data_IF_916499868616
#
_entry.id   IF_916499868616
#
_cell.length_a   1.000
_cell.length_b   1.000
_cell.length_c   1.000
_cell.angle_alpha   90.00
_cell.angle_beta   90.00
_cell.angle_gamma   90.00
#
_symmetry.space_group_name_H-M   'P 1'
#
loop_
_entity.id
_entity.type
_entity.pdbx_description
1 polymer ?
#
# COMPACT_ATOMS: atom_id res chain seq x y z
N UNK A 1 12.45 -2.51 9.82
CA UNK A 1 11.63 -3.39 9.08
C UNK A 1 10.01 -3.33 8.60
N UNK A 2 9.25 -3.56 7.23
CA UNK A 2 8.01 -3.31 7.15
C UNK A 2 6.95 -4.90 7.97
N UNK A 3 7.00 -4.41 9.11
CA UNK A 3 6.56 -5.34 9.17
C UNK A 3 5.30 -5.47 8.15
N UNK A 4 5.11 -6.98 7.55
CA UNK A 4 4.09 -7.23 6.33
C UNK A 4 3.03 -7.31 7.37
N UNK A 5 1.46 -7.06 7.21
CA UNK A 5 0.30 -7.58 8.14
C UNK A 5 0.40 -9.16 8.02
N UNK A 6 0.20 -9.93 8.95
CA UNK A 6 -0.39 -11.43 8.91
C UNK A 6 -0.80 -12.16 7.79
N UNK A 7 -1.56 -11.45 7.41
CA UNK A 7 -2.15 -12.30 6.22
C UNK A 7 -1.56 -12.06 5.19
N UNK A 8 -0.77 -11.24 5.03
CA UNK A 8 0.54 -11.70 3.41
C UNK A 8 1.73 -12.18 4.06
N UNK A 9 1.82 -12.45 5.46
CA UNK A 9 2.83 -13.40 5.42
C UNK A 9 2.59 -14.73 5.47
N UNK A 10 1.43 -14.71 5.69
CA UNK A 10 1.14 -16.18 5.60
C UNK A 10 0.92 -16.43 4.03
N UNK A 11 0.76 -15.55 3.29
CA UNK A 11 0.92 -15.80 1.64
C UNK A 11 2.22 -15.81 1.34
N UNK A 12 3.28 -15.10 1.87
CA UNK A 12 4.63 -15.30 1.41
C UNK A 12 4.74 -16.42 2.20
N UNK A 13 4.66 -17.29 3.07
CA UNK A 13 5.35 -18.47 3.40
C UNK A 13 5.00 -19.28 2.34
N UNK A 14 3.92 -19.18 1.57
CA UNK A 14 3.51 -20.57 0.63
C UNK A 14 3.91 -19.87 -0.71
N UNK A 15 3.66 -19.34 -1.21
CA UNK A 15 4.02 -18.80 -2.79
C UNK A 15 5.47 -17.50 -2.67
N UNK A 16 5.77 -16.90 -1.63
CA UNK A 16 7.10 -16.42 -1.51
C UNK A 16 6.73 -14.86 -1.31
N UNK A 17 7.20 -14.11 -0.60
CA UNK A 17 7.47 -13.19 -0.63
C UNK A 17 7.46 -12.04 -1.94
N UNK A 18 7.80 -12.08 -2.65
CA UNK A 18 7.45 -11.45 -4.19
C UNK A 18 6.10 -11.47 -5.14
N UNK A 19 6.01 -12.86 -4.83
CA UNK A 19 4.57 -13.63 -5.48
C UNK A 19 3.12 -13.18 -4.66
N UNK A 20 3.63 -12.64 -3.18
CA UNK A 20 2.34 -12.47 -2.55
C UNK A 20 2.41 -10.84 -2.59
N UNK A 21 3.29 -10.27 -2.43
CA UNK A 21 3.55 -8.81 -2.73
C UNK A 21 2.91 -8.59 -4.33
N UNK A 22 2.95 -9.16 -5.02
CA UNK A 22 2.93 -9.06 -6.56
C UNK A 22 1.52 -9.52 -6.35
N UNK A 23 0.66 -10.35 -5.73
CA UNK A 23 -1.20 -10.59 -5.72
C UNK A 23 -1.23 -9.63 -5.01
N UNK A 24 -0.91 -8.65 -4.18
CA UNK A 24 -2.00 -7.67 -3.78
C UNK A 24 -1.87 -6.74 -4.25
N UNK A 25 -0.68 -6.30 -5.19
CA UNK A 25 -0.52 -5.30 -6.12
C UNK A 25 -1.13 -5.45 -7.48
N UNK A 26 -1.70 -6.24 -8.21
CA UNK A 26 -2.29 -6.82 -9.54
C UNK A 26 -3.62 -6.69 -9.00
N UNK A 27 -4.16 -7.27 -7.71
CA UNK A 27 -5.46 -7.67 -7.16
C UNK A 27 -6.36 -6.53 -7.22
N UNK A 28 -7.24 -6.25 -8.15
CA UNK A 28 -8.34 -5.27 -7.53
C UNK A 28 -8.60 -5.01 -6.74
N UNK A 29 -8.89 -3.83 -5.49
CA UNK A 29 -9.06 -4.03 -4.65
C UNK A 29 -10.92 -3.42 -4.36
N UNK A 30 -11.25 -4.23 -3.41
CA UNK A 30 -12.81 -4.34 -3.44
C UNK A 30 -13.03 -3.41 -2.38
N UNK A 31 -13.88 -2.43 -3.00
CA UNK A 31 -14.25 -1.00 -2.07
C UNK A 31 -15.68 -1.70 -1.15
N UNK A 32 -15.77 -1.42 0.29
CA UNK A 32 -16.97 -2.07 0.89
C UNK A 32 -17.95 -0.68 1.31
N UNK A 33 -18.66 -1.20 0.78
CA UNK A 33 -20.26 -0.03 0.25
C UNK A 33 -20.21 0.89 2.33
N UNK A 34 -20.35 -0.34 3.05
CA UNK A 34 -20.87 0.45 4.63
C UNK A 34 -19.47 0.97 5.13
N UNK A 35 -18.39 0.49 4.64
CA UNK A 35 -17.21 1.16 5.86
C UNK A 35 -16.43 2.66 4.49
N UNK A 36 -16.42 2.06 3.33
CA UNK A 36 -15.67 2.84 2.44
C UNK A 36 -14.27 2.45 2.47
N UNK A 37 -13.95 1.43 2.67
CA UNK A 37 -12.68 1.16 3.16
C UNK A 37 -12.11 -0.15 1.80
N UNK A 38 -11.07 0.45 1.12
CA UNK A 38 -10.48 -0.51 0.40
C UNK A 38 -9.65 -1.54 0.81
N UNK A 39 -10.28 -2.94 0.38
CA UNK A 39 -9.87 -4.29 0.91
C UNK A 39 -9.22 -4.98 -0.24
N UNK A 40 -8.00 -6.00 -0.61
CA UNK A 40 -8.20 -6.89 -1.53
C UNK A 40 -8.84 -8.01 -0.88
N UNK A 41 -9.54 -9.17 -1.86
CA UNK A 41 -10.16 -10.21 -1.37
C UNK A 41 -9.99 -10.71 -2.55
N UNK A 42 -9.68 -11.87 -2.35
CA UNK A 42 -8.88 -13.32 -3.15
C UNK A 42 -9.94 -14.59 -3.14
N UNK A 43 -10.85 -14.74 -3.87
CA UNK A 43 -11.27 -16.26 -3.56
C UNK A 43 -10.65 -17.02 -4.96
N UNK A 44 -9.83 -18.21 -3.60
CA UNK A 44 -9.07 -18.98 -4.11
C UNK A 44 -10.21 -20.05 -4.65
N UNK A 45 -10.15 -20.50 -6.08
CA UNK A 45 -11.00 -21.71 -6.27
C UNK A 45 -10.68 -23.33 -6.13
N UNK A 46 -11.15 -24.08 -5.52
CA UNK A 46 -10.33 -25.54 -5.00
C UNK A 46 -10.12 -26.20 -6.43
N UNK A 47 -10.76 -26.00 -7.56
CA UNK A 47 -9.92 -26.61 -9.09
C UNK A 47 -9.31 -25.26 -9.61
N UNK A 48 -8.55 -25.16 -10.28
CA UNK A 48 -7.71 -23.64 -10.87
C UNK A 48 -7.68 -23.83 -12.21
N UNK A 49 -9.17 -23.40 -12.92
CA UNK A 49 -9.20 -23.78 -14.46
C UNK A 49 -8.27 -22.42 -15.25
N UNK A 50 -6.91 -23.38 -16.66
CA UNK A 50 -6.31 -22.89 -17.02
C UNK A 50 -6.58 -21.42 -17.95
N UNK A 51 -7.72 -20.85 -18.08
CA UNK A 51 -8.14 -19.49 -17.59
C UNK A 51 -8.48 -18.37 -16.48
N UNK A 52 -7.20 -18.57 -15.22
CA UNK A 52 -7.54 -18.07 -14.72
C UNK A 52 -7.07 -17.46 -13.51
N UNK A 53 -7.55 -15.52 -13.22
CA UNK A 53 -6.75 -14.53 -12.58
C UNK A 53 -5.61 -14.86 -12.31
N UNK A 54 -5.38 -16.09 -11.15
CA UNK A 54 -4.60 -16.60 -10.66
C UNK A 54 -3.44 -16.71 -11.25
N UNK A 55 -3.58 -17.34 -12.65
CA UNK A 55 -2.38 -17.75 -13.18
C UNK A 55 -1.91 -16.87 -14.24
N UNK A 56 -2.84 -15.71 -14.77
CA UNK A 56 -2.42 -14.47 -15.30
C UNK A 56 -1.70 -13.62 -14.48
N UNK A 57 -1.85 -13.17 -13.29
CA UNK A 57 -0.73 -12.58 -12.31
C UNK A 57 0.35 -13.50 -11.90
N UNK A 58 -0.08 -14.68 -11.56
CA UNK A 58 1.20 -15.60 -10.38
C UNK A 58 2.42 -16.49 -11.50
N UNK A 59 1.16 -16.86 -12.45
CA UNK A 59 2.17 -17.82 -13.52
C UNK A 59 1.29 -19.55 -13.07
N UNK A 60 1.52 -20.05 -14.11
CA UNK A 60 0.67 -21.58 -13.07
C UNK A 60 0.88 -22.08 -11.84
N UNK A 61 2.30 -22.30 -11.97
CA UNK A 61 3.20 -22.99 -10.85
C UNK A 61 2.60 -22.66 -9.44
N UNK A 62 2.91 -21.27 -9.84
CA UNK A 62 2.53 -20.43 -8.03
C UNK A 62 0.76 -20.21 -7.90
N UNK A 63 -0.06 -20.46 -9.19
CA UNK A 63 -0.92 -20.11 -8.73
C UNK A 63 -1.99 -21.62 -8.10
N UNK A 64 -0.91 -22.91 -8.71
CA UNK A 64 -1.12 -24.19 -8.14
C UNK A 64 -1.04 -24.23 -6.84
N UNK A 65 0.21 -23.99 -6.32
CA UNK A 65 0.79 -24.01 -4.89
C UNK A 65 -0.37 -23.04 -4.09
N UNK A 66 -0.62 -22.31 -4.29
CA UNK A 66 -2.02 -20.94 -3.71
C UNK A 66 -3.22 -22.15 -3.56
N UNK A 67 -3.47 -22.53 -4.70
CA UNK A 67 -4.83 -23.78 -4.13
C UNK A 67 -4.49 -24.70 -4.12
N UNK A 68 -3.46 -25.24 -3.86
CA UNK A 68 -2.98 -26.45 -3.41
C UNK A 68 -3.17 -26.28 -1.70
N UNK A 69 -3.01 -24.96 -0.80
CA UNK A 69 -3.04 -24.55 0.29
C UNK A 69 -4.47 -23.65 0.58
N UNK A 70 -4.95 -23.35 0.15
CA UNK A 70 -6.15 -22.58 0.21
C UNK A 70 -7.47 -22.61 -0.95
N UNK A 71 -7.33 -23.77 -1.60
CA UNK A 71 -8.51 -23.90 -2.16
C UNK A 71 -10.20 -23.64 -1.42
N UNK A 72 -10.85 -23.32 -2.36
CA UNK A 72 -12.15 -23.29 -1.71
C UNK A 72 -12.16 -21.66 -1.10
N UNK A 73 -11.04 -21.28 -0.24
CA UNK A 73 -11.50 -20.04 0.60
C UNK A 73 -11.20 -18.72 0.17
N UNK A 74 -11.99 -18.06 1.22
CA UNK A 74 -11.67 -16.38 0.88
C UNK A 74 -10.85 -15.45 1.66
N UNK A 75 -9.65 -15.36 1.07
CA UNK A 75 -8.35 -14.87 1.52
C UNK A 75 -8.75 -13.18 1.59
N UNK A 76 -8.83 -12.56 2.70
CA UNK A 76 -8.62 -11.31 3.08
C UNK A 76 -7.20 -10.99 3.41
N UNK A 77 -6.85 -9.85 2.17
CA UNK A 77 -5.62 -10.08 2.29
C UNK A 77 -5.32 -8.21 2.67
N UNK A 78 -5.21 -8.43 3.77
CA UNK A 78 -5.01 -7.01 4.50
C UNK A 78 -4.40 -5.68 3.56
N UNK A 79 -4.81 -4.64 3.07
CA UNK A 79 -4.77 -3.84 1.89
C UNK A 79 -2.70 -3.41 2.21
N UNK A 80 -1.97 -3.86 1.61
CA UNK A 80 -0.36 -3.16 1.47
C UNK A 80 -1.08 -1.86 1.47
N UNK A 81 -2.11 -1.23 0.67
CA UNK A 81 -2.51 0.17 0.12
C UNK A 81 -3.05 1.04 1.79
N UNK A 82 -3.05 0.57 2.95
CA UNK A 82 -3.24 1.05 4.24
C UNK A 82 -1.75 1.61 4.22
N UNK A 83 -0.49 0.31 4.50
CA UNK A 83 0.89 0.73 4.93
C UNK A 83 1.16 1.82 3.72
N UNK A 84 0.72 1.63 3.01
CA UNK A 84 1.66 2.57 1.72
C UNK A 84 0.96 3.84 1.77
N UNK A 85 -0.36 4.24 2.24
CA UNK A 85 -1.11 5.90 1.83
C UNK A 85 -0.49 5.83 3.09
N UNK A 86 0.11 5.23 4.59
CA UNK A 86 0.52 5.59 5.84
C UNK A 86 1.91 6.27 5.37
N UNK A 87 2.65 5.32 4.65
CA UNK A 87 3.55 5.43 4.44
C UNK A 87 4.03 6.80 3.64
N UNK A 88 3.24 6.84 2.30
CA UNK A 88 3.04 7.83 1.38
C UNK A 88 2.46 9.12 2.44
N UNK A 89 1.85 9.22 3.21
CA UNK A 89 1.26 10.55 4.14
C UNK A 89 2.68 10.66 5.30
N UNK A 90 3.20 9.75 5.80
CA UNK A 90 4.41 10.43 6.64
C UNK A 90 5.63 10.88 5.68
N UNK A 91 5.81 10.76 4.54
CA UNK A 91 6.25 10.98 3.22
C UNK A 91 6.09 12.39 3.29
N UNK A 92 4.52 12.42 2.74
CA UNK A 92 4.13 14.23 2.32
C UNK A 92 4.06 14.95 4.18
N UNK A 93 4.22 14.20 5.00
CA UNK A 93 4.16 14.87 6.26
C UNK A 93 5.84 15.88 6.68
N UNK A 94 6.95 14.60 6.02
CA UNK A 94 8.38 14.98 6.30
C UNK A 94 8.77 16.09 5.34
N UNK A 95 8.28 15.87 3.80
CA UNK A 95 8.36 16.78 2.78
C UNK A 95 7.94 18.14 2.86
N UNK A 96 7.03 18.32 4.16
CA UNK A 96 6.37 19.49 4.68
C UNK A 96 7.04 19.90 6.34
N UNK A 97 7.52 19.17 6.58
CA UNK A 97 8.34 19.25 8.05
C UNK A 97 9.86 19.71 8.30
N UNK A 98 10.33 19.35 5.99
CA UNK A 98 11.73 20.22 5.76
C UNK A 98 11.26 21.52 5.25
N UNK A 99 10.63 22.20 5.77
CA UNK A 99 10.21 23.59 5.01
C UNK A 99 10.12 23.71 3.86
N UNK A 100 9.16 22.69 3.03
CA UNK A 100 8.55 22.65 1.77
C UNK A 100 7.53 23.12 1.64
N UNK A 101 7.48 24.21 0.83
CA UNK A 101 6.14 24.91 0.80
C UNK A 101 4.45 24.13 0.30
N UNK A 102 3.88 23.78 0.57
CA UNK A 102 2.70 22.64 0.64
C UNK A 102 2.39 22.49 -1.14
N UNK A 103 2.31 23.67 -1.57
CA UNK A 103 1.86 23.51 -3.28
C UNK A 103 2.67 22.88 -4.23
N UNK A 104 4.37 22.95 -3.85
CA UNK A 104 5.08 22.19 -4.17
C UNK A 104 5.07 20.82 -3.92
N UNK A 105 4.52 20.50 -2.46
CA UNK A 105 4.59 18.85 -2.20
C UNK A 105 3.54 18.68 -3.03
N UNK A 106 2.21 18.96 -3.09
CA UNK A 106 1.27 19.23 -4.04
C UNK A 106 1.69 18.82 -4.97
N UNK A 107 2.37 19.15 -5.84
CA UNK A 107 2.64 18.89 -6.87
C UNK A 107 3.17 17.45 -7.21
N UNK A 108 4.47 17.81 -6.36
CA UNK A 108 5.45 16.58 -6.16
C UNK A 108 4.84 15.13 -6.31
N UNK A 109 4.02 15.36 -5.53
CA UNK A 109 3.19 14.00 -4.92
C UNK A 109 1.93 13.83 -5.80
N UNK A 110 1.50 14.64 -6.30
CA UNK A 110 0.31 14.49 -7.30
C UNK A 110 -1.25 14.57 -6.01
N UNK A 111 -1.09 15.31 -5.32
CA UNK A 111 -1.91 15.03 -4.25
C UNK A 111 -2.52 17.14 -3.78
N UNK A 112 -3.99 16.85 -3.64
CA UNK A 112 -4.47 18.02 -3.31
C UNK A 112 -4.11 18.56 -1.86
N UNK A 113 -4.31 19.94 -1.83
CA UNK A 113 -4.33 20.48 -0.56
C UNK A 113 -4.82 20.11 0.50
N UNK A 114 -5.82 19.61 0.47
CA UNK A 114 -7.05 18.65 1.24
C UNK A 114 -6.01 17.50 1.91
N UNK A 115 -5.63 16.23 0.79
CA UNK A 115 -4.81 15.25 1.69
C UNK A 115 -3.11 15.80 2.61
N UNK A 116 -3.05 16.65 1.71
CA UNK A 116 -1.43 17.78 2.50
C UNK A 116 -1.93 17.87 4.22
N UNK A 117 -3.18 18.75 4.27
CA UNK A 117 -3.73 18.73 5.45
C UNK A 117 -4.42 17.53 6.08
N UNK A 118 -4.45 16.58 5.70
CA UNK A 118 -5.00 15.01 6.51
C UNK A 118 -3.55 14.84 7.00
N UNK A 119 -2.78 14.67 5.96
CA UNK A 119 -1.60 14.05 6.63
C UNK A 119 -0.57 14.86 7.39
N UNK A 120 -0.65 16.11 7.19
CA UNK A 120 -0.54 16.85 8.52
C UNK A 120 -1.46 16.75 9.57
N UNK A 121 -2.57 16.38 9.74
CA UNK A 121 -2.81 15.78 10.76
C UNK A 121 -2.61 14.45 11.90
N UNK A 122 -2.43 13.84 11.16
CA UNK A 122 -2.12 12.29 11.19
C UNK A 122 -0.41 12.48 11.98
N UNK A 123 0.10 13.38 11.29
CA UNK A 123 1.39 13.38 11.92
C UNK A 123 2.15 14.30 13.27
N UNK A 124 1.08 14.93 13.13
CA UNK A 124 1.25 15.96 14.56
C UNK A 124 1.50 15.43 16.14
N UNK A 125 0.67 13.37 16.16
CA UNK A 125 1.12 12.59 16.56
C UNK A 125 2.15 12.37 16.90
N UNK A 126 3.26 12.69 16.38
CA UNK A 126 4.77 12.03 16.05
C UNK A 126 5.43 13.52 16.29
N UNK A 127 7.00 13.12 17.10
CA UNK A 127 7.70 14.06 16.93
C UNK A 127 8.12 14.77 16.00
N UNK A 128 8.41 15.88 15.43
CA UNK A 128 9.39 16.66 14.33
C UNK A 128 10.85 15.80 14.04
N UNK A 129 11.44 15.52 12.97
CA UNK A 129 12.55 15.26 12.77
C UNK A 129 13.49 16.16 13.03
N UNK A 130 14.43 16.15 13.04
CA UNK A 130 15.72 17.39 12.96
C UNK A 130 15.81 17.91 11.36
N UNK A 131 15.71 18.90 11.08
CA UNK A 131 15.76 19.69 9.59
C UNK A 131 17.34 19.72 9.24
N UNK A 132 18.06 19.32 8.20
CA UNK A 132 18.53 19.41 7.35
C UNK A 132 18.84 21.21 6.98
N UNK A 133 19.44 21.88 6.97
CA UNK A 133 20.06 22.98 6.78
C UNK A 133 19.95 23.36 5.33
N UNK A 134 20.51 22.45 4.41
CA UNK A 134 20.81 22.83 3.38
C UNK A 134 19.00 23.20 2.25
N UNK A 135 18.20 22.54 3.36
CA UNK A 135 16.65 22.77 2.55
C UNK A 135 16.02 24.13 2.61
N UNK A 136 16.54 25.07 3.61
CA UNK A 136 16.44 26.11 3.94
C UNK A 136 16.21 27.03 2.79
N UNK A 137 17.04 27.57 2.14
CA UNK A 137 17.94 28.01 1.62
C UNK A 137 17.14 28.10 -0.19
N UNK A 138 16.14 27.30 -0.63
CA UNK A 138 15.48 27.02 -1.85
C UNK A 138 14.37 27.95 -2.21
N UNK A 139 13.27 28.37 -0.82
CA UNK A 139 12.08 28.31 -1.31
C UNK A 139 11.50 30.25 -0.63
N UNK A 140 12.52 30.53 -0.99
CA UNK A 140 12.49 32.16 -0.38
C UNK A 140 12.26 33.15 -1.50
N UNK A 141 11.31 32.29 -2.53
CA UNK A 141 10.97 33.27 -4.06
C UNK A 141 9.79 32.75 -4.49
N UNK A 142 8.64 33.94 -4.71
CA UNK A 142 7.07 33.89 -5.10
C UNK A 142 6.31 33.63 -3.93
#
# INVERSE_FOLDING_TARGET
>A
MNALPDSIQTLAEVIGESAALTLVRAWPPTTSSTTGRHRVIVYVPSTLPDQHRLIDILGYDVAQQLVAHFGGELLFLASCFAADAQQRRERIARAVASGMPRDHVAREFGVSQTTIKRALRDARCAPPPAVHPALLKGYARA
#
